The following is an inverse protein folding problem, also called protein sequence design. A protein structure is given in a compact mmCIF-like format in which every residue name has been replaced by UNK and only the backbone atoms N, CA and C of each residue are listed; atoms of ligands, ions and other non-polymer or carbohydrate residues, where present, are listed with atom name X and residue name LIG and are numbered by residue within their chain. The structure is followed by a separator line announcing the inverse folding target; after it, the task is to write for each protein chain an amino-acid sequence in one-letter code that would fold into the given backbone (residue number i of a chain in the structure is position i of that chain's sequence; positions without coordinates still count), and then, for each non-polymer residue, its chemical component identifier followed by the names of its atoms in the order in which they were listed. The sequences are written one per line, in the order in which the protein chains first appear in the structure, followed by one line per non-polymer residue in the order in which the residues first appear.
data_IF_798744730012
#
_entry.id   IF_798744730012
#
_cell.length_a   1.000
_cell.length_b   1.000
_cell.length_c   1.000
_cell.angle_alpha   90.00
_cell.angle_beta   90.00
_cell.angle_gamma   90.00
#
_symmetry.space_group_name_H-M   'P 1'
#
loop_
_entity.id
_entity.type
_entity.pdbx_description
1 polymer ?
#
# COMPACT_ATOMS: atom_id res chain seq x y z
N UNK A 1 34.54 -16.40 -20.24
CA UNK A 1 34.82 -17.07 -19.05
C UNK A 1 35.53 -16.34 -17.85
N UNK A 2 34.67 -15.91 -17.00
CA UNK A 2 33.85 -16.10 -16.28
C UNK A 2 35.02 -15.37 -14.57
N UNK A 3 34.27 -14.42 -14.12
CA UNK A 3 33.93 -13.84 -12.48
C UNK A 3 33.02 -13.20 -12.52
N UNK A 4 31.38 -13.21 -12.14
CA UNK A 4 31.45 -13.92 -10.54
C UNK A 4 31.16 -12.97 -9.92
N UNK A 5 29.89 -11.75 -9.96
CA UNK A 5 29.72 -10.98 -9.48
C UNK A 5 29.22 -11.96 -7.51
N UNK A 6 30.34 -12.03 -6.58
CA UNK A 6 29.96 -12.64 -5.23
C UNK A 6 29.89 -11.22 -4.52
N UNK A 7 28.13 -11.29 -3.90
CA UNK A 7 28.10 -10.17 -3.32
C UNK A 7 28.44 -10.88 -1.53
N UNK A 8 29.44 -10.32 -1.46
CA UNK A 8 30.24 -10.57 -0.04
C UNK A 8 29.16 -10.70 1.22
N UNK A 9 28.44 -12.00 1.77
CA UNK A 9 27.78 -11.63 2.97
C UNK A 9 28.48 -11.41 3.87
N UNK A 10 28.85 -9.81 3.86
CA UNK A 10 29.25 -9.41 5.52
C UNK A 10 28.67 -9.91 6.71
N UNK A 11 29.18 -10.70 7.79
CA UNK A 11 28.86 -11.01 8.90
C UNK A 11 28.63 -9.62 9.69
N UNK A 12 27.36 -9.67 10.08
CA UNK A 12 27.30 -8.26 10.78
C UNK A 12 27.64 -8.64 12.57
N UNK A 13 28.09 -7.38 13.11
CA UNK A 13 28.49 -7.96 14.55
C UNK A 13 27.36 -7.65 15.21
N UNK A 14 27.09 -8.64 16.15
CA UNK A 14 25.99 -8.26 17.77
C UNK A 14 26.55 -6.56 17.90
N UNK A 15 25.12 -6.12 17.58
CA UNK A 15 25.00 -5.11 18.38
C UNK A 15 24.84 -3.73 17.11
N UNK A 16 24.91 -4.57 15.75
CA UNK A 16 25.03 -3.52 14.57
C UNK A 16 23.41 -3.54 14.38
N UNK A 17 22.98 -2.34 14.20
CA UNK A 17 21.74 -1.17 14.11
C UNK A 17 21.30 -0.90 12.49
N UNK A 18 20.53 -1.27 12.21
CA UNK A 18 19.93 -1.20 10.66
C UNK A 18 18.72 -0.07 10.87
N UNK A 19 18.34 0.77 9.95
CA UNK A 19 17.21 1.67 10.02
C UNK A 19 16.40 1.33 8.98
N UNK A 20 15.45 0.66 9.21
CA UNK A 20 14.61 -0.21 8.02
C UNK A 20 13.31 1.28 7.76
N UNK A 21 12.96 1.43 6.83
CA UNK A 21 12.03 2.65 6.11
C UNK A 21 11.33 1.73 5.05
N UNK A 22 10.25 2.17 4.53
CA UNK A 22 9.89 1.71 2.92
C UNK A 22 11.13 2.20 1.84
N UNK A 23 10.70 1.56 1.04
CA UNK A 23 11.41 1.75 -0.40
C UNK A 23 10.72 3.04 -0.90
N UNK A 24 10.96 4.04 -1.44
CA UNK A 24 10.48 5.05 -2.37
C UNK A 24 10.77 4.94 -3.85
N UNK A 25 11.60 3.97 -3.89
CA UNK A 25 11.74 4.19 -5.20
C UNK A 25 10.72 2.84 -6.28
N UNK A 26 10.01 2.08 -5.16
CA UNK A 26 8.97 1.45 -5.23
C UNK A 26 7.65 1.82 -5.15
N UNK A 27 7.39 3.32 -4.84
CA UNK A 27 6.34 4.07 -4.35
C UNK A 27 5.49 3.57 -3.24
N UNK A 28 6.10 2.70 -2.40
CA UNK A 28 5.78 1.98 -1.35
C UNK A 28 5.57 3.31 -0.23
N UNK A 29 4.76 3.02 0.79
CA UNK A 29 4.83 3.89 2.17
C UNK A 29 4.26 2.78 3.24
N UNK A 30 4.60 3.27 4.87
CA UNK A 30 4.41 2.94 5.95
C UNK A 30 2.76 3.07 6.31
N UNK A 31 2.52 1.84 6.97
CA UNK A 31 0.91 1.49 7.55
C UNK A 31 1.58 1.02 9.04
N UNK A 32 1.19 1.73 10.30
CA UNK A 32 0.88 2.86 10.21
C UNK A 32 2.35 4.03 9.24
N UNK A 33 1.35 5.26 9.67
CA UNK A 33 2.43 6.13 8.39
C UNK A 33 3.31 6.17 9.50
N UNK A 34 3.08 6.68 10.90
CA UNK A 34 3.98 7.09 11.86
C UNK A 34 4.25 6.06 13.06
N UNK A 35 5.28 5.61 13.35
CA UNK A 35 6.61 6.25 12.76
C UNK A 35 7.38 6.14 11.24
N UNK A 36 6.74 4.63 10.81
CA UNK A 36 6.98 4.88 9.38
C UNK A 36 8.39 4.70 9.15
N UNK A 37 9.19 4.13 10.30
CA UNK A 37 10.37 3.36 10.39
C UNK A 37 10.47 2.90 11.90
N UNK A 38 11.77 2.15 11.89
CA UNK A 38 12.52 1.48 12.54
C UNK A 38 13.42 0.82 12.96
N UNK A 39 14.00 0.69 14.22
CA UNK A 39 16.05 0.63 14.35
C UNK A 39 15.71 -1.02 14.59
N UNK A 40 16.53 -1.30 13.87
CA UNK A 40 16.61 -3.05 13.93
C UNK A 40 18.33 -3.49 14.81
N UNK A 41 18.18 -4.27 15.73
CA UNK A 41 19.39 -4.96 16.68
C UNK A 41 19.83 -6.15 16.06
N UNK A 42 20.96 -5.95 15.59
CA UNK A 42 21.32 -7.52 15.77
C UNK A 42 21.89 -8.36 17.11
N UNK A 43 20.85 -8.90 17.86
CA UNK A 43 20.86 -9.88 19.21
C UNK A 43 21.36 -10.87 18.89
N UNK A 44 22.50 -11.74 18.99
CA UNK A 44 22.92 -12.71 19.12
C UNK A 44 22.95 -13.62 17.83
N UNK A 45 22.75 -12.58 16.58
CA UNK A 45 22.41 -13.44 15.48
C UNK A 45 21.02 -13.36 15.11
N UNK A 46 20.19 -12.40 15.35
CA UNK A 46 18.98 -12.18 15.25
C UNK A 46 18.47 -10.60 15.65
N UNK A 47 18.38 -10.10 14.48
CA UNK A 47 17.44 -8.57 14.41
C UNK A 47 16.19 -8.83 15.09
N UNK A 48 16.41 -7.28 15.86
CA UNK A 48 14.88 -7.47 16.66
C UNK A 48 14.94 -5.12 17.27
N UNK A 49 13.68 -4.86 16.72
CA UNK A 49 12.75 -5.78 16.34
C UNK A 49 12.11 -6.25 14.98
N UNK A 50 11.82 -7.75 14.92
CA UNK A 50 11.98 -8.20 13.37
C UNK A 50 10.64 -8.87 13.31
N UNK A 51 9.62 -9.02 12.08
CA UNK A 51 9.55 -7.69 11.36
C UNK A 51 9.14 -6.19 11.95
N UNK A 52 9.68 -6.12 11.47
CA UNK A 52 9.21 -4.12 11.82
C UNK A 52 7.85 -3.66 12.22
N UNK A 53 7.28 -2.89 13.19
CA UNK A 53 6.29 -2.49 13.16
C UNK A 53 5.26 -1.47 12.96
N UNK A 54 5.63 -1.90 11.19
CA UNK A 54 4.97 -1.21 10.54
C UNK A 54 4.86 -2.12 8.58
N UNK A 55 3.82 -1.91 8.05
CA UNK A 55 4.19 -2.68 6.64
C UNK A 55 4.10 -1.26 5.53
N UNK A 56 4.79 -2.10 4.62
CA UNK A 56 5.35 -1.31 3.74
C UNK A 56 4.39 -1.58 2.66
N UNK A 57 3.49 -0.89 1.87
CA UNK A 57 1.78 -0.70 1.10
C UNK A 57 2.30 -0.15 -0.43
N UNK A 58 2.28 -0.33 -1.20
CA UNK A 58 2.68 0.09 -2.53
C UNK A 58 1.34 1.35 -2.44
N UNK A 59 0.78 2.34 -3.40
CA UNK A 59 -0.11 3.02 -3.71
C UNK A 59 -1.05 2.04 -5.00
N UNK A 60 -2.26 2.45 -4.87
CA UNK A 60 -2.74 1.86 -5.86
C UNK A 60 -3.27 2.85 -6.80
N UNK A 61 -3.33 2.55 -8.37
CA UNK A 61 -3.80 3.24 -9.27
C UNK A 61 -5.30 3.10 -9.31
N UNK A 62 -5.85 4.25 -9.87
CA UNK A 62 -7.20 4.11 -10.01
C UNK A 62 -7.85 3.15 -10.37
N UNK A 63 -8.99 2.70 -9.66
CA UNK A 63 -10.02 1.15 -10.51
C UNK A 63 -10.59 1.57 -11.67
N UNK A 64 -10.24 0.80 -12.79
CA UNK A 64 -11.09 1.36 -13.95
C UNK A 64 -12.50 0.95 -13.83
N UNK A 65 -13.10 2.34 -14.04
CA UNK A 65 -14.55 2.71 -13.70
C UNK A 65 -15.00 2.49 -15.16
N UNK A 66 -16.54 1.86 -15.09
CA UNK A 66 -17.47 2.38 -16.50
C UNK A 66 -17.83 3.52 -16.39
N UNK A 67 -18.87 4.25 -17.08
CA UNK A 67 -19.10 5.26 -17.05
C UNK A 67 -20.42 5.38 -16.71
N UNK A 68 -20.83 3.86 -15.95
CA UNK A 68 -22.46 4.03 -15.46
C UNK A 68 -21.92 4.01 -14.03
N UNK A 69 -20.57 4.13 -13.68
CA UNK A 69 -20.43 4.69 -11.86
C UNK A 69 -19.63 6.31 -11.81
N UNK A 70 -20.41 7.07 -10.53
CA UNK A 70 -19.38 8.63 -10.68
C UNK A 70 -18.71 8.01 -9.44
N UNK A 71 -18.03 9.09 -8.93
CA UNK A 71 -16.96 8.95 -7.88
C UNK A 71 -17.22 10.08 -7.14
N UNK A 72 -17.98 10.23 -5.82
CA UNK A 72 -17.98 10.73 -5.07
C UNK A 72 -16.91 11.33 -4.18
N UNK A 73 -16.79 12.66 -3.81
CA UNK A 73 -15.78 13.90 -3.08
C UNK A 73 -14.50 13.29 -3.59
N UNK A 74 -13.94 12.50 -4.04
CA UNK A 74 -12.73 12.55 -4.19
C UNK A 74 -12.51 12.61 -6.12
N UNK A 75 -11.25 13.28 -6.42
CA UNK A 75 -10.63 13.63 -7.65
C UNK A 75 -10.61 11.76 -8.16
N UNK A 76 -12.09 11.77 -9.50
CA UNK A 76 -11.34 10.39 -10.37
C UNK A 76 -10.41 10.52 -11.09
N UNK A 77 -9.64 9.85 -11.23
CA UNK A 77 -8.25 9.08 -11.29
C UNK A 77 -6.70 9.58 -10.40
N UNK A 78 -5.99 9.05 -10.64
CA UNK A 78 -4.93 9.13 -9.87
C UNK A 78 -4.09 7.88 -8.72
N UNK A 79 -3.50 7.81 -8.19
CA UNK A 79 -2.65 6.90 -7.19
C UNK A 79 -3.46 7.09 -5.99
N UNK A 80 -3.35 6.15 -5.08
CA UNK A 80 -4.76 6.04 -3.95
C UNK A 80 -3.19 5.60 -3.00
N UNK A 81 -3.62 6.11 -1.42
CA UNK A 81 -2.55 5.65 -1.01
C UNK A 81 -3.07 4.12 -0.02
N UNK A 82 -2.76 3.78 0.49
CA UNK A 82 -3.09 2.28 1.12
C UNK A 82 -3.92 2.90 2.71
N UNK A 83 -4.97 2.05 2.51
CA UNK A 83 -6.03 2.60 3.51
C UNK A 83 -6.75 3.70 2.78
N UNK A 84 -6.84 4.64 1.79
CA UNK A 84 -7.70 5.59 1.16
C UNK A 84 -8.72 4.68 0.78
N UNK A 85 -10.19 5.11 0.72
CA UNK A 85 -11.58 4.66 0.47
C UNK A 85 -11.97 5.48 -0.34
N UNK A 86 -12.20 5.16 -2.04
CA UNK A 86 -13.63 5.41 -2.62
C UNK A 86 -14.29 5.51 -2.62
N UNK A 87 -15.64 6.27 -2.61
CA UNK A 87 -17.14 6.37 -2.39
C UNK A 87 -17.50 6.21 -4.04
N UNK A 88 -18.71 5.22 -4.49
CA UNK A 88 -18.96 5.47 -5.55
C UNK A 88 -20.23 5.10 -5.40
N UNK A 89 -20.84 5.76 -7.40
CA UNK A 89 -22.67 5.66 -6.99
C UNK A 89 -23.15 5.07 -8.45
N UNK A 90 -23.98 4.90 -8.84
CA UNK A 90 -24.50 4.85 -10.23
C UNK A 90 -24.42 6.49 -10.50
N UNK A 91 -23.98 6.67 -11.89
CA UNK A 91 -24.01 7.76 -12.61
C UNK A 91 -26.13 8.10 -12.93
N UNK A 92 -27.02 7.17 -13.36
CA UNK A 92 -28.24 7.56 -13.36
C UNK A 92 -29.01 6.40 -12.85
N UNK A 93 -30.18 5.90 -12.86
CA UNK A 93 -31.29 5.07 -12.25
C UNK A 93 -31.44 3.94 -13.08
N UNK A 94 -30.74 3.89 -13.87
CA UNK A 94 -31.03 2.90 -14.95
C UNK A 94 -29.89 1.92 -14.58
N UNK A 95 -28.49 2.54 -14.52
CA UNK A 95 -27.67 1.74 -13.63
C UNK A 95 -27.32 1.05 -12.55
N UNK A 96 -28.96 1.05 -11.99
CA UNK A 96 -29.37 0.14 -11.10
C UNK A 96 -29.57 -1.14 -11.17
N UNK A 97 -28.49 -2.19 -11.90
CA UNK A 97 -28.69 -3.27 -11.56
C UNK A 97 -29.44 -4.38 -10.68
N UNK A 98 -30.80 -4.93 -11.07
CA UNK A 98 -31.91 -5.54 -10.14
C UNK A 98 -32.52 -4.74 -9.25
N UNK A 99 -32.78 -2.96 -9.31
CA UNK A 99 -34.05 -2.60 -8.73
C UNK A 99 -33.72 -2.25 -6.96
N UNK A 100 -32.33 -2.98 -6.51
CA UNK A 100 -32.74 -3.60 -4.98
C UNK A 100 -31.96 -2.00 -4.29
N UNK A 101 -31.10 -1.16 -5.25
CA UNK A 101 -30.39 0.18 -4.68
C UNK A 101 -31.59 0.55 -4.55
N UNK A 102 -31.63 1.63 -3.54
CA UNK A 102 -31.99 2.94 -3.04
C UNK A 102 -31.05 4.12 -3.48
N UNK A 103 -32.49 4.65 -3.99
CA UNK A 103 -31.86 5.97 -4.61
C UNK A 103 -31.03 6.70 -3.74
N UNK A 104 -29.97 7.29 -4.07
CA UNK A 104 -28.49 7.74 -3.32
C UNK A 104 -27.71 6.80 -2.48
N UNK A 105 -27.88 5.41 -3.08
CA UNK A 105 -26.66 4.18 -2.32
C UNK A 105 -25.27 4.63 -3.15
N UNK A 106 -24.50 4.34 -2.25
CA UNK A 106 -23.65 4.44 -2.17
C UNK A 106 -22.81 3.05 -2.47
N UNK A 107 -21.30 2.22 -2.59
CA UNK A 107 -20.54 2.00 -2.34
C UNK A 107 -19.13 2.24 -2.42
N UNK A 108 -18.12 1.69 -1.35
CA UNK A 108 -16.95 1.99 -1.48
C UNK A 108 -15.49 1.33 -1.75
N UNK A 109 -14.43 1.82 -2.11
CA UNK A 109 -13.62 1.14 -2.63
C UNK A 109 -12.49 1.24 -2.11
N UNK A 110 -11.70 0.54 -1.53
CA UNK A 110 -10.75 0.30 -0.39
C UNK A 110 -9.51 0.08 -1.15
N UNK A 111 -8.41 1.00 -1.21
CA UNK A 111 -7.22 0.29 -1.48
C UNK A 111 -6.18 -0.45 -0.45
N UNK A 112 -6.29 -1.54 -0.62
CA UNK A 112 -5.76 -2.53 0.50
C UNK A 112 -4.31 -2.96 -0.11
N UNK A 113 -3.90 -3.28 -1.06
CA UNK A 113 -2.73 -3.68 -1.99
C UNK A 113 -2.58 -2.96 -3.50
N UNK A 114 -1.63 -1.90 -3.03
CA UNK A 114 -1.08 -1.64 -4.41
C UNK A 114 -0.59 -2.24 -5.69
N UNK A 115 -0.18 -2.11 -6.61
CA UNK A 115 0.63 -3.22 -7.74
C UNK A 115 1.57 -2.88 -8.02
#
# INVERSE_FOLDING_TARGET
LTSGQETTEAWLPHGTKLNIKCSTLSGASATPRQPGQAEAVCINGTWSPFPPPFQCNKKCSAPGMDAAYEVLGQRAGGEYQHGDVLYVRCANERSFFNGTARPGAQASIACLRGE
#
